data_IF_230533896405
#
_entry.id   IF_230533896405
#
_cell.length_a   1.000
_cell.length_b   1.000
_cell.length_c   1.000
_cell.angle_alpha   90.00
_cell.angle_beta   90.00
_cell.angle_gamma   90.00
#
_symmetry.space_group_name_H-M   'P 1'
#
loop_
_entity.id
_entity.type
_entity.pdbx_description
1 polymer ?
#
# COMPACT_ATOMS: atom_id res chain seq x y z
N UNK A 1 2.19 -25.31 31.72
CA UNK A 1 2.26 -26.18 31.72
C UNK A 1 3.72 -27.36 32.14
N UNK A 2 3.57 -27.85 33.46
CA UNK A 2 4.37 -28.30 33.74
C UNK A 2 4.60 -30.17 33.23
N UNK A 3 5.53 -30.20 33.18
CA UNK A 3 5.72 -32.20 33.18
C UNK A 3 7.26 -32.29 34.10
N UNK A 4 6.54 -32.76 34.95
CA UNK A 4 8.16 -33.16 35.93
C UNK A 4 8.77 -34.60 35.55
N UNK A 5 10.11 -34.12 35.43
CA UNK A 5 11.02 -35.74 35.22
C UNK A 5 11.26 -36.25 36.48
N UNK A 6 10.41 -37.64 36.95
CA UNK A 6 10.80 -38.15 37.70
C UNK A 6 11.83 -39.35 37.70
N UNK A 7 12.90 -39.70 37.76
CA UNK A 7 13.58 -40.85 37.76
C UNK A 7 14.12 -41.35 38.92
N UNK A 8 13.63 -42.66 38.75
CA UNK A 8 13.28 -43.83 40.19
C UNK A 8 14.57 -44.26 40.39
N UNK A 9 14.80 -44.27 41.13
CA UNK A 9 16.61 -44.82 41.36
C UNK A 9 16.83 -46.16 42.17
N UNK A 10 17.65 -47.14 41.50
CA UNK A 10 17.84 -48.22 42.24
C UNK A 10 18.06 -48.29 43.68
N UNK A 11 17.35 -49.76 44.07
CA UNK A 11 18.01 -50.12 45.24
C UNK A 11 17.14 -51.17 46.20
N UNK A 12 17.18 -51.93 45.93
CA UNK A 12 16.83 -53.22 46.85
C UNK A 12 17.45 -54.44 46.99
N UNK A 13 18.82 -55.06 47.14
CA UNK A 13 19.24 -55.99 47.67
C UNK A 13 18.65 -56.58 49.02
N UNK A 14 18.07 -57.82 48.75
CA UNK A 14 18.00 -58.81 50.03
C UNK A 14 17.82 -59.91 49.51
N UNK A 15 18.77 -60.62 49.92
CA UNK A 15 19.10 -61.90 49.60
C UNK A 15 17.90 -62.57 49.83
N UNK A 16 17.80 -64.24 49.03
CA UNK A 16 17.60 -65.34 49.58
C UNK A 16 18.33 -66.29 48.87
N UNK A 17 19.31 -66.92 48.97
CA UNK A 17 20.01 -67.90 48.90
C UNK A 17 19.29 -69.38 48.66
N UNK A 18 18.93 -69.64 47.67
CA UNK A 18 18.44 -70.99 46.98
C UNK A 18 19.07 -72.02 47.21
N UNK A 19 19.21 -72.68 48.05
CA UNK A 19 19.67 -74.28 48.57
C UNK A 19 18.97 -74.72 47.38
N UNK A 20 19.65 -75.74 46.73
CA UNK A 20 19.84 -76.76 45.79
C UNK A 20 19.50 -78.20 46.63
N UNK A 21 18.53 -78.16 47.32
CA UNK A 21 17.56 -79.67 47.76
C UNK A 21 17.25 -80.22 46.36
N UNK A 22 18.31 -80.95 45.64
CA UNK A 22 17.79 -81.84 44.60
C UNK A 22 17.14 -83.00 45.27
N UNK A 23 15.96 -83.10 45.30
CA UNK A 23 15.05 -84.19 45.12
C UNK A 23 14.65 -84.50 43.18
N UNK A 24 15.74 -85.78 43.52
CA UNK A 24 15.48 -86.08 41.92
C UNK A 24 14.31 -86.81 41.47
N UNK A 25 13.34 -85.75 40.92
CA UNK A 25 12.42 -86.03 40.15
C UNK A 25 12.84 -85.84 38.82
N UNK A 26 12.52 -86.73 37.52
CA UNK A 26 13.18 -85.82 36.05
C UNK A 26 11.74 -84.86 36.00
N UNK A 27 12.18 -83.43 36.55
CA UNK A 27 11.99 -81.83 35.91
C UNK A 27 12.63 -82.18 34.80
N UNK A 28 11.91 -83.17 33.55
CA UNK A 28 12.01 -82.72 32.32
C UNK A 28 10.84 -81.11 32.02
N UNK A 29 11.93 -80.57 31.79
CA UNK A 29 11.22 -79.32 31.37
C UNK A 29 11.93 -79.16 29.90
N UNK A 30 11.20 -80.60 29.08
CA UNK A 30 11.73 -81.06 27.98
C UNK A 30 10.38 -79.88 27.04
N UNK A 31 10.82 -78.86 27.24
CA UNK A 31 10.27 -78.14 25.55
C UNK A 31 10.17 -79.15 24.46
N UNK A 32 9.84 -79.92 24.10
CA UNK A 32 9.42 -80.63 22.48
C UNK A 32 10.66 -80.04 21.91
N UNK A 33 11.23 -80.40 20.80
CA UNK A 33 11.71 -79.73 20.00
C UNK A 33 10.97 -79.21 18.54
N UNK A 34 10.07 -79.68 18.72
CA UNK A 34 8.46 -79.07 18.66
C UNK A 34 8.22 -77.33 18.63
N UNK A 35 8.49 -77.14 20.16
CA UNK A 35 7.86 -76.17 20.88
C UNK A 35 8.95 -75.57 20.61
N UNK A 36 9.72 -75.68 20.38
CA UNK A 36 11.30 -74.51 20.52
C UNK A 36 11.43 -73.99 18.68
N UNK A 37 10.68 -75.32 17.94
CA UNK A 37 10.58 -74.67 16.10
C UNK A 37 9.94 -74.15 15.96
N UNK A 38 8.54 -74.10 16.85
CA UNK A 38 7.22 -73.16 16.54
C UNK A 38 7.86 -71.56 17.02
N UNK A 39 8.14 -71.76 18.84
CA UNK A 39 8.91 -70.22 19.00
C UNK A 39 9.74 -69.19 18.05
N UNK A 40 10.80 -70.28 17.38
CA UNK A 40 11.62 -70.12 16.64
C UNK A 40 10.81 -68.93 15.37
N UNK A 41 10.01 -69.99 14.36
CA UNK A 41 9.00 -69.66 13.26
C UNK A 41 8.49 -68.19 14.03
N UNK A 42 8.09 -68.56 15.02
CA UNK A 42 7.33 -66.86 15.58
C UNK A 42 7.63 -65.89 15.94
N UNK A 43 8.94 -65.95 16.36
CA UNK A 43 9.85 -64.79 16.44
C UNK A 43 11.01 -64.63 14.83
N UNK A 44 10.71 -65.39 14.55
CA UNK A 44 11.11 -64.94 12.59
C UNK A 44 10.13 -64.36 12.29
N UNK A 45 8.90 -64.43 12.57
CA UNK A 45 7.45 -63.91 11.51
C UNK A 45 7.47 -62.47 12.53
N UNK A 46 7.29 -62.53 13.47
CA UNK A 46 7.72 -60.95 14.42
C UNK A 46 8.72 -59.87 14.03
N UNK A 47 9.71 -60.63 13.91
CA UNK A 47 11.22 -59.78 12.98
C UNK A 47 10.62 -59.66 11.67
N UNK A 48 10.15 -60.32 11.26
CA UNK A 48 9.86 -59.70 9.53
C UNK A 48 8.39 -58.94 9.30
N UNK A 49 7.48 -58.80 10.39
CA UNK A 49 6.59 -57.92 10.45
C UNK A 49 6.91 -56.33 10.91
N UNK A 50 8.14 -56.79 11.83
CA UNK A 50 8.65 -55.41 12.64
C UNK A 50 10.16 -55.38 11.37
N UNK A 51 10.32 -55.55 10.75
CA UNK A 51 11.20 -54.82 9.56
C UNK A 51 9.84 -54.45 8.61
N UNK A 52 9.10 -54.91 8.05
CA UNK A 52 8.58 -54.19 7.38
C UNK A 52 7.48 -52.81 7.96
N UNK A 53 7.14 -53.08 9.44
CA UNK A 53 6.50 -51.43 9.88
C UNK A 53 7.71 -50.83 10.01
N UNK A 54 8.77 -51.28 10.15
CA UNK A 54 10.11 -49.96 10.19
C UNK A 54 10.16 -49.58 8.73
N UNK A 55 10.40 -49.89 7.37
CA UNK A 55 10.33 -49.89 6.29
C UNK A 55 9.16 -48.84 5.73
N UNK A 56 8.00 -49.30 6.29
CA UNK A 56 6.53 -48.21 6.04
C UNK A 56 6.84 -46.90 7.01
N UNK A 57 7.30 -47.00 8.23
CA UNK A 57 7.95 -45.69 8.78
C UNK A 57 8.50 -45.09 8.55
N UNK A 58 9.60 -45.42 7.95
CA UNK A 58 10.77 -44.80 7.35
C UNK A 58 10.61 -43.98 5.65
N UNK A 59 9.43 -44.80 5.17
CA UNK A 59 9.02 -44.41 4.00
C UNK A 59 8.16 -43.06 4.54
N UNK A 60 6.79 -43.21 5.40
CA UNK A 60 6.25 -41.95 6.07
C UNK A 60 7.27 -41.08 6.29
N UNK A 61 8.35 -41.30 7.30
CA UNK A 61 9.34 -39.85 7.77
C UNK A 61 9.73 -39.71 6.55
N UNK A 62 9.92 -39.48 5.39
CA UNK A 62 10.42 -39.43 4.15
C UNK A 62 9.87 -38.78 3.44
N UNK A 63 8.65 -39.15 3.00
CA UNK A 63 7.27 -38.40 2.60
C UNK A 63 6.86 -37.13 3.61
N UNK A 64 7.13 -37.02 4.81
CA UNK A 64 6.68 -35.68 5.96
C UNK A 64 7.60 -35.22 5.96
N UNK A 65 9.39 -35.32 5.82
CA UNK A 65 9.96 -34.88 5.30
C UNK A 65 10.10 -33.67 3.99
N UNK A 66 9.69 -34.28 3.26
CA UNK A 66 9.43 -33.98 1.80
C UNK A 66 8.58 -32.80 1.78
N UNK A 67 7.57 -33.00 2.57
CA UNK A 67 6.18 -32.27 2.69
C UNK A 67 6.48 -30.86 4.05
N UNK A 68 7.40 -30.89 4.83
CA UNK A 68 7.64 -30.12 5.47
C UNK A 68 9.16 -29.17 4.81
N UNK A 69 9.71 -29.86 3.80
CA UNK A 69 10.49 -28.78 2.83
C UNK A 69 9.85 -28.25 2.02
N UNK A 70 9.13 -28.80 1.25
CA UNK A 70 7.72 -28.25 0.57
C UNK A 70 6.97 -26.78 1.37
N UNK A 71 6.33 -26.87 2.32
CA UNK A 71 6.25 -25.90 3.03
C UNK A 71 6.88 -24.96 3.83
N UNK A 72 7.98 -25.33 4.05
CA UNK A 72 9.10 -24.45 4.54
C UNK A 72 9.47 -23.44 3.05
N UNK A 73 9.85 -24.12 1.93
CA UNK A 73 9.92 -22.87 0.67
C UNK A 73 8.32 -22.21 0.16
N UNK A 74 7.51 -23.04 0.33
CA UNK A 74 6.37 -22.28 0.06
C UNK A 74 6.17 -20.61 1.41
N UNK A 75 6.47 -20.88 2.60
CA UNK A 75 6.51 -19.75 3.37
C UNK A 75 7.62 -18.94 2.87
N UNK A 76 9.28 -19.13 2.75
CA UNK A 76 10.22 -17.86 1.85
C UNK A 76 9.42 -17.26 0.83
N UNK A 77 8.72 -18.26 -0.21
CA UNK A 77 8.13 -17.58 -1.00
C UNK A 77 6.99 -16.41 -0.76
N UNK A 78 6.64 -16.92 -0.27
CA UNK A 78 4.92 -16.09 0.82
C UNK A 78 5.95 -14.74 1.42
N UNK A 79 6.69 -14.75 2.34
CA UNK A 79 7.39 -13.19 2.93
C UNK A 79 8.20 -12.61 1.79
N UNK A 80 9.19 -13.76 1.03
CA UNK A 80 9.23 -12.51 -0.09
C UNK A 80 8.02 -11.30 -1.04
N UNK A 81 6.66 -12.37 -1.10
CA UNK A 81 6.24 -11.29 -1.58
C UNK A 81 5.48 -10.63 -0.96
N UNK A 82 5.12 -10.91 0.72
CA UNK A 82 4.75 -9.94 1.85
C UNK A 82 5.58 -8.12 1.70
N UNK A 83 7.07 -8.87 1.44
CA UNK A 83 8.24 -8.28 1.76
C UNK A 83 7.41 -7.31 0.06
N UNK A 84 7.37 -7.92 -0.48
CA UNK A 84 7.43 -7.07 -2.27
C UNK A 84 6.64 -6.14 -2.21
N UNK A 85 5.04 -6.66 -1.58
CA UNK A 85 3.74 -5.73 -1.47
C UNK A 85 4.31 -4.43 -0.45
N UNK A 86 4.62 -5.33 0.39
CA UNK A 86 4.95 -3.77 1.57
C UNK A 86 6.05 -2.86 0.89
N UNK A 87 6.69 -3.09 0.59
CA UNK A 87 7.47 -2.31 -0.81
C UNK A 87 6.88 -1.09 -1.50
N UNK A 88 5.79 -1.90 -2.73
CA UNK A 88 4.98 -1.19 -2.71
C UNK A 88 4.05 0.01 -2.14
N UNK A 89 3.20 -0.92 -1.24
CA UNK A 89 2.53 0.37 -0.26
C UNK A 89 3.40 1.57 0.18
N UNK A 90 4.82 0.63 0.38
CA UNK A 90 5.18 2.32 1.17
C UNK A 90 5.56 3.36 0.11
N UNK A 91 5.63 2.57 -1.08
CA UNK A 91 5.94 3.27 -2.50
C UNK A 91 4.75 4.36 -2.72
N UNK A 92 3.64 3.50 -3.09
CA UNK A 92 1.93 4.27 -3.37
C UNK A 92 1.77 4.84 -2.49
N UNK A 93 2.30 4.47 -1.03
CA UNK A 93 1.59 5.88 -0.15
C UNK A 93 2.31 7.34 -0.59
N UNK A 94 4.02 6.98 -0.70
CA UNK A 94 4.75 8.23 -0.75
C UNK A 94 4.19 9.32 -1.43
N UNK A 95 3.40 8.55 -2.83
CA UNK A 95 3.20 9.09 -4.39
C UNK A 95 1.76 9.54 -3.84
N UNK A 96 0.97 9.21 -2.92
CA UNK A 96 -0.25 9.49 -2.53
C UNK A 96 -0.39 10.62 -1.72
N UNK A 97 0.98 11.15 -0.68
CA UNK A 97 0.89 12.28 0.13
C UNK A 97 1.53 13.35 -0.90
N UNK A 98 2.48 13.16 -1.92
CA UNK A 98 2.66 14.48 -2.61
C UNK A 98 1.82 14.90 -3.77
N UNK A 99 1.00 13.82 -4.14
CA UNK A 99 0.02 14.02 -4.73
C UNK A 99 -1.14 15.19 -4.43
N UNK A 100 -1.64 14.95 -3.18
CA UNK A 100 -2.55 15.24 -2.17
C UNK A 100 -1.57 17.05 -1.89
N UNK A 101 -0.54 17.03 -1.44
CA UNK A 101 0.20 18.51 -1.51
C UNK A 101 0.18 19.24 -2.54
N UNK A 102 0.54 18.90 -3.82
CA UNK A 102 0.62 19.13 -5.16
C UNK A 102 -1.27 19.62 -5.34
N UNK A 103 -2.09 18.75 -4.83
CA UNK A 103 -3.50 19.19 -5.15
C UNK A 103 -3.82 20.65 -4.24
N UNK A 104 -3.31 20.45 -3.18
CA UNK A 104 -3.69 21.91 -2.30
C UNK A 104 -3.05 23.09 -2.63
N UNK A 105 -1.92 22.88 -3.35
CA UNK A 105 -1.30 23.89 -3.56
C UNK A 105 -2.21 24.31 -5.12
N UNK A 106 -2.52 23.67 -5.71
CA UNK A 106 -3.22 23.77 -6.69
C UNK A 106 -4.25 24.83 -7.00
N UNK A 107 -5.13 23.79 -5.80
CA UNK A 107 -6.14 24.85 -4.98
C UNK A 107 -6.07 25.95 -4.82
N UNK A 108 -5.05 26.31 -3.78
CA UNK A 108 -5.11 27.98 -3.26
C UNK A 108 -4.62 28.70 -4.70
N UNK A 109 -3.72 28.27 -5.23
CA UNK A 109 -3.30 29.24 -6.62
C UNK A 109 -4.32 29.22 -7.86
N UNK A 110 -5.35 28.22 -7.64
CA UNK A 110 -6.63 28.68 -8.47
C UNK A 110 -7.98 29.83 -7.98
N UNK A 111 -7.60 29.14 -6.13
CA UNK A 111 -8.63 30.24 -5.44
C UNK A 111 -8.27 31.75 -5.39
N UNK A 112 -6.84 31.94 -5.95
CA UNK A 112 -5.94 33.61 -5.86
C UNK A 112 -6.31 34.30 -6.83
N UNK A 113 -6.44 33.10 -8.24
CA UNK A 113 -6.70 33.13 -9.51
C UNK A 113 -8.21 33.40 -9.52
N UNK A 114 -9.00 33.15 -8.84
CA UNK A 114 -10.60 33.67 -9.32
C UNK A 114 -10.63 34.85 -8.32
N UNK A 115 -10.05 35.03 -6.92
CA UNK A 115 -10.03 36.45 -6.84
C UNK A 115 -9.60 37.44 -7.41
N UNK A 116 -8.50 37.28 -8.49
CA UNK A 116 -8.05 38.51 -9.21
C UNK A 116 -8.88 38.59 -10.40
N UNK A 117 -9.22 37.53 -11.22
CA UNK A 117 -10.68 37.34 -11.76
C UNK A 117 -11.93 38.02 -11.34
N UNK A 118 -12.32 38.42 -10.11
CA UNK A 118 -13.38 38.74 -9.81
C UNK A 118 -13.22 40.30 -9.58
N UNK A 119 -12.55 40.29 -8.31
CA UNK A 119 -11.75 41.63 -8.74
C UNK A 119 -11.80 42.53 -10.25
N UNK A 120 -10.89 41.77 -10.99
CA UNK A 120 -11.02 42.39 -12.27
C UNK A 120 -12.26 42.94 -13.04
N UNK A 121 -13.03 41.74 -12.91
CA UNK A 121 -14.38 41.73 -13.76
C UNK A 121 -15.18 42.62 -13.02
N UNK A 122 -15.62 42.96 -11.81
CA UNK A 122 -15.81 43.93 -11.25
C UNK A 122 -15.37 45.62 -11.75
N UNK A 123 -14.16 45.65 -11.54
CA UNK A 123 -13.39 47.01 -12.36
C UNK A 123 -13.89 46.91 -13.83
N UNK A 124 -14.05 46.08 -14.48
CA UNK A 124 -14.17 46.06 -16.11
C UNK A 124 -16.35 46.34 -15.97
N UNK A 125 -16.77 45.81 -15.18
CA UNK A 125 -18.58 45.85 -15.08
C UNK A 125 -18.78 47.44 -14.87
N UNK A 126 -17.86 48.11 -14.15
CA UNK A 126 -18.13 49.20 -13.59
C UNK A 126 -17.65 50.54 -14.62
N UNK A 127 -16.69 49.84 -15.38
CA UNK A 127 -16.48 51.18 -16.59
C UNK A 127 -16.85 50.95 -17.61
N UNK A 128 -17.99 49.39 -17.97
CA UNK A 128 -18.87 49.35 -19.15
C UNK A 128 -19.85 50.24 -18.34
N UNK A 129 -20.18 50.21 -17.58
CA UNK A 129 -21.67 51.17 -17.24
C UNK A 129 -21.18 52.38 -16.94
N UNK A 130 -20.33 53.00 -16.77
CA UNK A 130 -19.90 54.07 -17.01
C UNK A 130 -20.08 54.71 -18.35
N UNK A 131 -19.59 53.62 -18.92
CA UNK A 131 -19.28 54.09 -20.35
C UNK A 131 -20.79 54.04 -21.42
N UNK A 132 -21.69 53.67 -20.80
CA UNK A 132 -22.65 52.99 -21.31
C UNK A 132 -23.79 54.54 -20.89
N UNK A 133 -23.81 54.77 -19.33
CA UNK A 133 -24.29 55.97 -18.77
C UNK A 133 -23.80 57.33 -18.88
N UNK A 134 -22.38 57.21 -19.76
CA UNK A 134 -21.86 58.29 -20.03
C UNK A 134 -22.18 58.79 -21.82
N UNK A 135 -23.27 57.58 -22.51
CA UNK A 135 -23.23 58.40 -23.61
C UNK A 135 -22.38 57.82 -24.65
N UNK A 136 -21.61 56.94 -24.47
CA UNK A 136 -20.24 55.82 -24.74
C UNK A 136 -19.67 56.86 -25.57
N UNK A 137 -19.05 56.74 -26.92
CA UNK A 137 -18.20 56.97 -27.98
C UNK A 137 -18.91 59.03 -28.76
N UNK A 138 -20.05 59.34 -28.35
CA UNK A 138 -20.33 60.61 -28.47
C UNK A 138 -20.29 61.66 -27.42
N UNK A 139 -20.70 60.58 -26.40
CA UNK A 139 -19.74 61.88 -25.53
C UNK A 139 -18.82 61.89 -25.36
N UNK A 140 -17.45 61.24 -25.55
CA UNK A 140 -16.29 61.10 -25.84
C UNK A 140 -16.03 62.31 -26.86
N UNK A 141 -16.33 62.09 -28.09
CA UNK A 141 -16.47 63.50 -28.62
C UNK A 141 -16.74 64.68 -29.21
N UNK A 142 -17.73 64.86 -28.01
CA UNK A 142 -18.34 66.14 -27.50
C UNK A 142 -17.26 66.32 -26.46
N UNK A 143 -16.86 65.46 -25.50
CA UNK A 143 -15.26 65.56 -24.36
C UNK A 143 -14.33 66.73 -25.13
N UNK A 144 -14.01 66.08 -26.62
CA UNK A 144 -12.64 66.39 -27.21
C UNK A 144 -12.88 67.67 -28.05
N UNK A 145 -14.18 68.11 -28.90
CA UNK A 145 -14.57 69.01 -29.41
C UNK A 145 -14.66 70.14 -28.24
N UNK A 146 -15.06 70.32 -27.44
CA UNK A 146 -15.43 71.39 -26.37
C UNK A 146 -14.27 72.18 -25.56
N UNK A 147 -12.83 71.11 -26.21
CA UNK A 147 -11.65 72.00 -25.89
C UNK A 147 -11.49 73.31 -26.01
N UNK A 148 -11.02 74.42 -25.54
CA UNK A 148 -11.17 75.66 -25.14
C UNK A 148 -9.34 76.20 -26.22
N UNK A 149 -8.44 75.40 -26.45
CA UNK A 149 -7.69 75.35 -26.75
C UNK A 149 -6.35 73.67 -27.33
N UNK A 150 -6.00 73.86 -28.49
CA UNK A 150 -5.11 73.02 -28.90
C UNK A 150 -4.64 72.21 -27.72
N UNK A 151 -3.40 72.66 -26.80
CA UNK A 151 -3.24 72.05 -25.92
C UNK A 151 -3.69 71.10 -25.07
N UNK A 152 -4.75 72.04 -24.56
CA UNK A 152 -6.27 71.32 -23.28
C UNK A 152 -6.82 70.01 -24.56
N UNK A 153 -7.02 70.06 -25.73
CA UNK A 153 -7.28 69.13 -26.62
C UNK A 153 -6.27 67.78 -26.30
N UNK A 154 -4.79 68.17 -26.72
CA UNK A 154 -3.96 67.16 -26.66
C UNK A 154 -3.81 66.80 -25.39
N UNK A 155 -4.00 67.18 -24.06
CA UNK A 155 -3.89 66.98 -22.80
C UNK A 155 -5.08 65.98 -22.46
N UNK A 156 -6.21 66.32 -22.96
CA UNK A 156 -7.63 65.00 -22.90
C UNK A 156 -7.50 63.48 -23.98
N UNK A 157 -6.28 63.85 -25.17
CA UNK A 157 -6.57 62.53 -26.31
C UNK A 157 -5.71 61.74 -25.06
N UNK A 158 -4.43 62.66 -24.41
CA UNK A 158 -3.81 61.86 -23.88
C UNK A 158 -4.14 60.91 -22.83
N UNK A 159 -4.84 61.78 -21.78
CA UNK A 159 -5.50 61.09 -20.98
C UNK A 159 -6.53 60.01 -21.48
N UNK A 160 -7.42 60.30 -22.14
CA UNK A 160 -8.14 58.77 -23.16
C UNK A 160 -7.31 57.75 -23.47
N UNK A 161 -5.87 58.15 -24.05
CA UNK A 161 -5.20 57.20 -24.62
C UNK A 161 -4.26 56.02 -23.53
N UNK A 162 -4.07 57.29 -22.67
CA UNK A 162 -3.89 56.04 -21.16
C UNK A 162 -4.97 55.11 -20.57
N UNK A 163 -5.73 55.82 -20.08
CA UNK A 163 -7.39 54.77 -20.01
C UNK A 163 -7.58 53.63 -20.72
N UNK A 164 -7.88 54.22 -22.18
CA UNK A 164 -8.01 52.97 -23.01
C UNK A 164 -6.72 51.80 -23.04
N UNK A 165 -5.46 52.47 -22.51
CA UNK A 165 -4.40 51.26 -22.97
C UNK A 165 -4.30 50.74 -21.26
N UNK A 166 -4.65 51.33 -20.06
CA UNK A 166 -5.16 50.38 -19.08
C UNK A 166 -6.12 49.35 -19.13
N UNK A 167 -7.39 49.95 -19.76
CA UNK A 167 -8.62 49.26 -19.76
C UNK A 167 -8.20 47.90 -21.05
N UNK A 168 -7.15 47.82 -21.73
CA UNK A 168 -6.85 46.50 -22.53
C UNK A 168 -5.38 45.82 -22.31
N UNK A 169 -4.82 46.62 -21.04
CA UNK A 169 -4.40 46.13 -20.34
C UNK A 169 -4.73 44.77 -19.44
N UNK A 170 -5.88 45.60 -18.60
CA UNK A 170 -6.93 44.80 -17.30
C UNK A 170 -7.55 43.87 -18.48
N UNK A 171 -7.52 43.93 -19.50
CA UNK A 171 -8.58 42.71 -20.52
C UNK A 171 -7.40 41.72 -20.77
N UNK A 172 -6.36 42.55 -21.11
CA UNK A 172 -5.70 41.39 -21.38
C UNK A 172 -5.01 39.98 -20.57
N UNK A 173 -4.82 40.75 -19.25
CA UNK A 173 -4.99 40.06 -17.65
C UNK A 173 -5.61 39.21 -18.02
N UNK A 174 -6.91 40.02 -17.71
CA UNK A 174 -8.08 38.93 -17.27
C UNK A 174 -8.48 37.70 -18.45
N UNK A 175 -7.85 37.60 -19.47
CA UNK A 175 -8.03 36.56 -20.13
C UNK A 175 -6.83 35.89 -20.15
N UNK A 176 -5.73 35.89 -20.08
CA UNK A 176 -4.93 35.22 -19.35
C UNK A 176 -4.67 34.66 -18.30
N UNK A 177 -5.58 35.06 -17.11
CA UNK A 177 -6.00 34.65 -15.85
C UNK A 177 -6.98 33.53 -16.09
N UNK A 178 -7.89 33.50 -17.03
CA UNK A 178 -9.01 33.24 -17.17
C UNK A 178 -8.47 31.87 -17.63
N UNK A 179 -7.36 31.78 -18.76
CA UNK A 179 -6.66 30.66 -19.60
C UNK A 179 -5.77 30.02 -18.65
N UNK A 180 -5.05 30.36 -17.32
CA UNK A 180 -4.37 29.84 -16.54
C UNK A 180 -5.20 29.08 -16.03
N UNK A 181 -6.45 29.73 -14.80
CA UNK A 181 -7.33 29.45 -14.15
C UNK A 181 -7.92 27.80 -14.62
N UNK A 182 -8.30 27.55 -16.56
CA UNK A 182 -9.05 26.17 -17.12
C UNK A 182 -7.62 25.66 -16.94
N UNK A 183 -6.21 25.57 -16.96
CA UNK A 183 -5.15 25.13 -17.21
C UNK A 183 -4.72 24.25 -15.82
N UNK A 184 -5.16 24.75 -14.76
CA UNK A 184 -4.57 24.30 -13.31
C UNK A 184 -6.11 23.53 -12.82
N UNK A 185 -7.10 24.22 -13.54
CA UNK A 185 -8.63 23.15 -13.12
C UNK A 185 -8.01 21.67 -14.17
N UNK A 186 -7.54 21.68 -15.14
CA UNK A 186 -7.58 20.51 -15.66
C UNK A 186 -5.64 20.02 -14.99
N UNK A 187 -5.07 20.04 -14.97
CA UNK A 187 -3.97 19.88 -14.09
C UNK A 187 -4.62 19.30 -12.55
N UNK A 188 -5.68 19.88 -11.93
CA UNK A 188 -5.97 19.43 -10.83
C UNK A 188 -7.09 18.21 -10.73
N UNK A 189 -7.14 17.88 -12.20
CA UNK A 189 -8.43 16.97 -12.24
C UNK A 189 -7.93 15.63 -12.72
N UNK A 190 -6.36 16.04 -13.29
CA UNK A 190 -6.27 15.05 -14.28
C UNK A 190 -5.40 14.38 -12.62
N UNK A 191 -4.76 15.41 -11.50
CA UNK A 191 -3.97 14.68 -10.76
C UNK A 191 -5.19 14.10 -9.48
N UNK A 192 -6.17 14.41 -9.60
CA UNK A 192 -7.54 13.55 -8.85
C UNK A 192 -7.26 12.29 -9.20
N UNK A 193 -7.31 12.01 -10.64
CA UNK A 193 -7.89 10.62 -11.37
C UNK A 193 -6.58 9.63 -11.58
N UNK A 194 -5.15 10.52 -11.56
CA UNK A 194 -4.18 9.82 -10.48
C UNK A 194 -4.50 9.03 -9.57
N UNK A 195 -4.52 9.93 -8.22
CA UNK A 195 -4.55 9.60 -7.34
C UNK A 195 -5.60 8.25 -7.10
N UNK A 196 -6.93 8.25 -7.02
CA UNK A 196 -7.92 7.26 -7.43
C UNK A 196 -7.38 5.94 -7.97
N UNK A 197 -6.96 6.11 -9.59
CA UNK A 197 -6.27 5.13 -10.15
C UNK A 197 -5.34 4.23 -9.20
N UNK A 198 -4.32 4.92 -8.34
CA UNK A 198 -3.27 4.78 -7.53
C UNK A 198 -4.19 3.98 -6.29
N UNK A 199 -5.09 4.13 -5.69
CA UNK A 199 -6.17 3.53 -4.50
C UNK A 199 -6.64 2.98 -4.80
N UNK A 200 -7.36 2.72 -6.20
CA UNK A 200 -7.92 0.98 -6.85
C UNK A 200 -6.80 0.36 -7.46
#
# INVERSE_FOLDING_TARGET
MNVPKLKFVASVCLSCSLVLSVSSGPVFAATTQSQLKDKLNTIQDQKQKNKESISKSKRKLSKNQDKQDAVVEAIKTTDKKISTLNGRISSTQTVIDQNKLKMEQLKETINKINQRIDARGEILRGRIRTMYISGGAVNYLDVLMGAKSFGNFLDRLLALKMITDQDNRIINDQKKDKQIQQKQQRKAAECSRANNACVT
#
